data_IF_983162716294
#
_entry.id   IF_983162716294
#
_cell.length_a   1.000
_cell.length_b   1.000
_cell.length_c   1.000
_cell.angle_alpha   90.00
_cell.angle_beta   90.00
_cell.angle_gamma   90.00
#
_symmetry.space_group_name_H-M   'P 1'
#
loop_
_entity.id
_entity.type
_entity.pdbx_description
1 polymer ?
#
# COMPACT_ATOMS: atom_id res chain seq x y z
N UNK A 1 0.05 14.29 8.21
CA UNK A 1 0.31 12.86 7.98
C UNK A 1 0.62 12.36 6.24
N UNK A 2 1.88 12.03 5.76
CA UNK A 2 2.32 12.06 4.55
C UNK A 2 1.66 10.38 4.01
N UNK A 3 0.95 9.81 3.33
CA UNK A 3 0.18 8.70 2.94
C UNK A 3 0.39 8.56 1.85
N UNK A 4 0.88 7.67 1.42
CA UNK A 4 1.11 6.81 -0.15
C UNK A 4 -0.25 6.08 -0.16
N UNK A 5 -0.50 6.07 -1.64
CA UNK A 5 -1.97 4.98 -1.97
C UNK A 5 -1.76 4.35 -3.13
N UNK A 6 -1.33 3.28 -3.19
CA UNK A 6 -0.98 2.76 -4.65
C UNK A 6 -3.06 2.37 -5.07
N UNK A 7 -2.86 2.60 -6.27
CA UNK A 7 -3.74 2.71 -7.31
C UNK A 7 -4.91 3.33 -6.92
N UNK A 8 -5.21 4.78 -6.54
CA UNK A 8 -5.47 5.82 -5.92
C UNK A 8 -6.69 6.45 -6.89
N UNK A 9 -6.75 5.52 -7.83
CA UNK A 9 -7.62 6.71 -9.20
C UNK A 9 -9.40 5.87 -9.21
N UNK A 10 -9.18 4.07 -8.42
CA UNK A 10 -10.33 3.83 -9.11
C UNK A 10 -10.35 3.00 -7.72
N UNK A 11 -11.82 3.20 -7.43
CA UNK A 11 -12.71 1.99 -5.81
C UNK A 11 -12.27 3.05 -5.08
N UNK A 12 -11.98 1.95 -3.84
CA UNK A 12 -11.34 1.73 -2.75
C UNK A 12 -10.12 3.06 -2.79
N UNK A 13 -9.45 3.00 -3.17
CA UNK A 13 -8.12 3.55 -3.27
C UNK A 13 -8.25 4.68 -3.69
N UNK A 14 -9.34 5.35 -4.62
CA UNK A 14 -9.69 6.68 -4.57
C UNK A 14 -10.57 7.43 -3.46
N UNK A 15 -11.33 6.35 -2.98
CA UNK A 15 -12.44 7.01 -1.93
C UNK A 15 -11.21 7.23 -0.29
N UNK A 16 -10.26 6.48 -0.21
CA UNK A 16 -9.40 7.03 0.64
C UNK A 16 -8.51 8.17 0.01
N UNK A 17 -7.90 8.32 -0.71
CA UNK A 17 -7.58 9.43 -1.60
C UNK A 17 -8.68 10.86 -1.11
N UNK A 18 -9.30 10.73 -1.61
CA UNK A 18 -10.25 12.08 -1.43
C UNK A 18 -10.65 12.36 -0.32
N UNK A 19 -10.99 11.21 0.54
CA UNK A 19 -11.57 11.53 2.44
C UNK A 19 -10.19 11.95 3.07
N UNK A 20 -8.89 11.67 2.49
CA UNK A 20 -8.05 11.73 3.18
C UNK A 20 -7.16 13.43 3.03
N UNK A 21 -7.45 13.29 1.94
CA UNK A 21 -7.12 14.86 1.39
C UNK A 21 -8.30 15.57 1.83
N UNK A 22 -9.26 15.03 2.40
CA UNK A 22 -10.12 16.13 2.58
C UNK A 22 -9.72 16.71 4.29
N UNK A 23 -9.25 15.50 4.72
CA UNK A 23 -8.93 16.03 5.86
C UNK A 23 -7.34 16.72 6.63
N UNK A 24 -7.15 17.31 5.33
CA UNK A 24 -5.66 17.85 5.40
C UNK A 24 -4.12 16.75 5.36
N UNK A 25 -4.75 15.48 5.44
CA UNK A 25 -3.36 14.82 4.98
C UNK A 25 -2.57 15.27 3.50
N UNK A 26 -1.41 14.62 3.25
CA UNK A 26 -0.37 15.01 1.65
C UNK A 26 -0.50 13.70 1.10
N UNK A 27 -1.24 13.42 0.10
CA UNK A 27 -1.33 12.25 -0.70
C UNK A 27 -0.41 12.17 -1.31
N UNK A 28 0.01 11.28 -1.59
CA UNK A 28 1.30 10.49 -2.75
C UNK A 28 0.55 9.24 -3.45
N UNK A 29 -0.05 9.72 -4.61
CA UNK A 29 -0.62 8.59 -5.11
C UNK A 29 -0.28 7.79 -6.16
N UNK A 30 0.11 6.34 -6.30
CA UNK A 30 0.61 6.43 -7.07
C UNK A 30 0.06 4.94 -8.11
N UNK A 31 -0.21 4.93 -9.43
CA UNK A 31 -1.02 5.10 -10.25
C UNK A 31 -0.32 4.32 -12.30
N UNK A 32 -1.05 3.15 -12.45
CA UNK A 32 -0.65 2.95 -13.86
C UNK A 32 -0.73 3.79 -14.43
N UNK A 33 -1.49 4.43 -14.57
CA UNK A 33 -2.11 5.76 -15.50
C UNK A 33 -1.11 7.20 -15.46
N UNK A 34 -0.53 7.40 -14.52
CA UNK A 34 0.21 8.20 -14.09
C UNK A 34 1.99 7.81 -14.22
N UNK A 35 1.93 6.38 -14.90
CA UNK A 35 3.31 6.16 -15.19
C UNK A 35 4.07 5.56 -14.21
N UNK A 36 3.36 5.24 -13.15
CA UNK A 36 3.83 4.25 -11.73
C UNK A 36 3.41 2.97 -11.67
N UNK A 37 4.26 2.33 -12.11
CA UNK A 37 3.86 0.75 -11.87
C UNK A 37 4.82 -0.13 -11.07
N UNK A 38 3.42 -0.17 -9.52
CA UNK A 38 4.28 -1.26 -8.41
C UNK A 38 5.28 -2.47 -8.72
N UNK A 39 4.98 -2.61 -10.06
CA UNK A 39 5.91 -4.37 -10.14
C UNK A 39 7.43 -3.60 -10.32
N UNK A 40 7.01 -2.17 -10.21
CA UNK A 40 8.82 -2.05 -10.04
C UNK A 40 9.22 -1.37 -8.73
N UNK A 41 9.43 -2.56 -8.08
CA UNK A 41 9.18 -2.59 -6.99
C UNK A 41 10.18 -1.58 -5.92
N UNK A 42 11.81 -1.21 -6.46
CA UNK A 42 12.55 -0.61 -5.80
C UNK A 42 12.18 0.95 -6.08
N UNK A 43 11.70 0.94 -7.32
CA UNK A 43 11.70 2.75 -7.96
C UNK A 43 9.78 3.12 -6.91
N UNK A 44 8.88 2.07 -6.85
CA UNK A 44 7.87 2.57 -6.23
C UNK A 44 8.32 2.58 -4.61
N UNK A 45 9.15 1.76 -3.76
CA UNK A 45 9.29 2.02 -2.68
C UNK A 45 9.86 3.08 -2.59
N UNK A 46 11.16 3.54 -3.38
CA UNK A 46 11.63 5.06 -3.21
C UNK A 46 10.69 5.85 -3.37
N UNK A 47 9.55 5.61 -3.43
CA UNK A 47 8.68 6.96 -3.60
C UNK A 47 7.74 6.71 -2.39
N UNK A 48 7.63 5.92 -1.67
CA UNK A 48 6.75 5.48 -0.69
C UNK A 48 7.68 5.77 0.73
N UNK A 49 9.19 5.43 0.52
CA UNK A 49 9.96 5.88 1.77
C UNK A 49 9.75 7.16 2.66
N UNK A 50 9.62 8.05 1.96
CA UNK A 50 9.64 9.33 2.28
C UNK A 50 8.13 9.58 3.40
N UNK A 51 7.02 8.76 3.42
CA UNK A 51 5.55 8.88 3.57
C UNK A 51 5.93 8.47 5.46
N UNK A 52 4.44 8.60 5.65
CA UNK A 52 4.15 7.75 7.02
C UNK A 52 3.52 6.38 7.39
N UNK A 53 2.25 6.79 5.89
CA UNK A 53 1.42 5.33 6.16
C UNK A 53 1.55 4.82 4.42
N UNK A 54 1.31 3.44 4.41
CA UNK A 54 0.88 3.06 2.91
C UNK A 54 -0.06 2.20 3.07
N UNK A 55 -1.23 2.34 2.25
CA UNK A 55 -2.27 2.15 1.69
C UNK A 55 -2.32 1.13 0.48
N UNK A 56 -1.65 0.35 1.06
CA UNK A 56 -1.38 -0.96 -0.50
C UNK A 56 -2.59 -2.03 -1.13
N UNK A 57 -3.23 -1.04 -1.77
CA UNK A 57 -4.44 -1.11 -2.44
C UNK A 57 -4.37 -1.67 -3.96
N UNK A 58 -3.34 -1.07 -4.85
CA UNK A 58 -2.96 -1.65 -6.09
C UNK A 58 -2.74 -3.20 -6.05
N UNK A 59 -3.67 -4.04 -7.04
CA UNK A 59 -3.05 -5.63 -7.27
C UNK A 59 -2.93 -5.85 -8.46
N UNK A 60 -1.17 -6.64 -8.78
CA UNK A 60 -0.80 -6.33 -10.15
C UNK A 60 0.53 -7.89 -9.57
N UNK A 61 -0.33 -8.88 -9.31
CA UNK A 61 0.22 -10.40 -9.48
C UNK A 61 0.49 -10.57 -8.34
N UNK A 62 2.05 -10.31 -8.15
CA UNK A 62 2.53 -10.80 -6.88
C UNK A 62 3.31 -9.32 -5.86
N UNK A 63 2.99 -7.77 -6.77
CA UNK A 63 3.73 -6.86 -6.91
C UNK A 63 3.59 -6.42 -5.63
N UNK A 64 2.13 -6.44 -5.67
CA UNK A 64 1.76 -6.38 -3.62
C UNK A 64 2.42 -6.27 -2.33
N UNK A 65 2.51 -7.74 -2.47
CA UNK A 65 3.26 -8.39 -1.31
C UNK A 65 4.42 -7.89 -1.50
N UNK A 66 5.46 -7.99 -2.65
CA UNK A 66 7.08 -7.57 -3.13
C UNK A 66 6.72 -6.02 -2.51
N UNK A 67 6.41 -5.43 -2.79
CA UNK A 67 6.17 -4.11 -2.36
C UNK A 67 6.00 -3.55 -0.89
N UNK A 68 5.15 -4.65 0.09
CA UNK A 68 5.14 -4.41 0.98
C UNK A 68 6.89 -4.89 1.65
N UNK A 69 6.83 -5.85 1.46
CA UNK A 69 8.37 -6.34 1.89
C UNK A 69 9.78 -5.41 1.67
N UNK A 70 9.24 -4.67 0.97
CA UNK A 70 10.70 -4.01 0.10
C UNK A 70 9.85 -2.48 1.25
N UNK A 71 8.98 -2.01 1.20
CA UNK A 71 8.70 -1.08 2.00
C UNK A 71 9.26 -1.48 3.68
N UNK A 72 8.30 -2.36 4.30
CA UNK A 72 9.01 -3.02 5.13
C UNK A 72 10.22 -2.56 5.41
N UNK A 73 11.05 -3.40 4.74
CA UNK A 73 12.60 -3.54 5.26
C UNK A 73 13.18 -1.90 5.30
N UNK A 74 12.55 -1.24 4.31
CA UNK A 74 13.17 0.08 4.23
C UNK A 74 12.68 0.84 5.32
N UNK A 75 11.44 1.03 5.95
CA UNK A 75 11.04 1.21 6.83
C UNK A 75 11.58 0.79 8.66
N UNK A 76 11.80 -0.42 8.73
CA UNK A 76 12.41 -1.33 9.98
C UNK A 76 13.49 -0.50 10.76
N UNK A 77 14.08 0.15 9.50
CA UNK A 77 15.34 1.43 10.31
C UNK A 77 15.21 2.29 10.78
N UNK A 78 13.95 2.83 10.81
CA UNK A 78 13.29 4.12 11.26
C UNK A 78 13.40 4.17 12.53
N UNK A 79 13.62 5.46 13.09
CA UNK A 79 12.74 5.47 14.46
C UNK A 79 11.60 6.03 14.79
N UNK A 80 11.20 6.21 13.30
CA UNK A 80 9.71 6.66 13.87
C UNK A 80 8.99 5.59 13.43
N UNK A 81 7.79 5.69 13.85
CA UNK A 81 6.56 4.98 13.43
C UNK A 81 6.04 4.91 12.36
N UNK A 82 6.02 3.98 11.24
CA UNK A 82 5.42 4.26 10.17
C UNK A 82 4.20 3.00 10.13
N UNK A 83 3.47 3.06 9.37
CA UNK A 83 2.06 2.04 9.18
C UNK A 83 1.84 1.55 7.87
N UNK A 84 1.44 -0.04 7.80
CA UNK A 84 1.21 -0.28 6.35
C UNK A 84 -0.43 -0.90 6.42
N UNK A 85 -1.49 -0.27 5.57
CA UNK A 85 -2.81 -1.08 5.57
C UNK A 85 -2.48 -2.09 4.14
N UNK A 86 -2.73 -2.80 4.65
CA UNK A 86 -3.02 -3.90 3.06
C UNK A 86 -4.36 -4.35 2.94
N UNK A 87 -5.04 -3.94 1.21
CA UNK A 87 -6.50 -4.31 0.97
C UNK A 87 -6.33 -4.95 0.18
N UNK A 88 -7.11 -5.90 1.06
CA UNK A 88 -7.39 -7.77 0.32
C UNK A 88 -8.43 -7.49 -0.46
N UNK A 89 -9.09 -8.61 -1.81
CA UNK A 89 -9.74 -8.49 -2.38
C UNK A 89 -10.62 -9.95 -2.40
N UNK A 90 -11.80 -9.84 -2.24
CA UNK A 90 -13.02 -11.17 -2.33
C UNK A 90 -12.47 -12.06 -3.94
N UNK A 91 -11.52 -11.68 -4.80
CA UNK A 91 -10.99 -12.76 -5.75
C UNK A 91 -9.73 -13.57 -5.06
N UNK A 92 -9.22 -13.19 -3.90
CA UNK A 92 -8.41 -14.38 -3.49
C UNK A 92 -9.49 -15.04 -2.14
N UNK A 93 -10.03 -16.12 -2.62
CA UNK A 93 -11.24 -16.53 -1.48
C UNK A 93 -10.22 -17.67 -1.48
N UNK A 94 -9.64 -18.03 -0.75
CA UNK A 94 -8.43 -18.88 -0.19
C UNK A 94 -9.09 -18.61 0.80
N UNK A 95 -9.46 -20.02 1.78
CA UNK A 95 -8.88 -20.37 3.10
C UNK A 95 -7.81 -19.93 3.86
N UNK A 96 -7.00 -19.28 4.29
CA UNK A 96 -5.61 -19.15 4.76
C UNK A 96 -5.62 -17.73 5.27
N UNK A 97 -4.48 -18.18 6.29
CA UNK A 97 -4.20 -16.73 6.80
C UNK A 97 -2.79 -16.06 6.41
N UNK A 98 -2.12 -15.64 6.60
CA UNK A 98 -0.57 -14.65 5.85
C UNK A 98 -0.74 -13.92 7.12
N UNK A 99 0.03 -14.42 7.63
CA UNK A 99 0.55 -13.37 8.97
C UNK A 99 2.14 -12.44 8.58
N UNK A 100 2.58 -11.42 8.06
CA UNK A 100 3.74 -11.28 7.86
C UNK A 100 3.48 -9.59 9.30
N UNK A 101 4.63 -9.80 9.33
CA UNK A 101 4.71 -8.93 11.06
C UNK A 101 3.91 -8.34 11.90
N UNK A 102 3.02 -9.25 12.14
CA UNK A 102 1.71 -9.03 12.77
C UNK A 102 1.06 -8.41 12.26
N UNK A 103 0.66 -8.48 11.26
CA UNK A 103 -0.22 -7.83 9.93
C UNK A 103 -1.18 -9.49 9.23
N UNK A 104 -1.91 -9.26 9.70
CA UNK A 104 -2.72 -11.11 9.16
C UNK A 104 -3.65 -10.32 7.86
N UNK A 105 -3.52 -11.16 6.83
CA UNK A 105 -3.54 -11.14 5.59
C UNK A 105 -4.79 -12.15 5.88
N UNK A 106 -6.27 -12.21 5.71
CA UNK A 106 -7.12 -12.96 5.68
C UNK A 106 -7.88 -13.04 4.58
N UNK A 107 -8.22 -14.45 4.69
CA UNK A 107 -9.02 -14.33 2.78
C UNK A 107 -10.32 -14.46 3.41
N UNK A 108 -11.33 -13.68 3.50
CA UNK A 108 -12.39 -13.75 4.19
C UNK A 108 -13.41 -14.51 3.43
N UNK A 109 -13.98 -15.36 3.80
CA UNK A 109 -15.33 -15.66 3.03
C UNK A 109 -16.32 -14.46 2.66
#
# INVERSE_FOLDING_TARGET
MKIAITGHKQGIGKAFAEQLSARGHDIVGISRSDGENIRRTAHTASLIAPCDLLINNAISLYAQTELLFEVWHRWQHLKETHYIWNISTQLCKQDYDIDINGITLRESM
#
